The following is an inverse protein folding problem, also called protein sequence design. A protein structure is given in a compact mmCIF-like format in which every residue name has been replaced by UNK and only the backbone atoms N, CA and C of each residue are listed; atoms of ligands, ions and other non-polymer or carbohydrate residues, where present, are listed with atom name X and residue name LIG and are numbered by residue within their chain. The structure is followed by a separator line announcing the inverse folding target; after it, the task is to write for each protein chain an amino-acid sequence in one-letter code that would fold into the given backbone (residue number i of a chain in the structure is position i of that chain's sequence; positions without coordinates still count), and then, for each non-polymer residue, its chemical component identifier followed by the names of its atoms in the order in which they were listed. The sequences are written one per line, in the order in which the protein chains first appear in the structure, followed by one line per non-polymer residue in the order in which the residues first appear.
data_IF_655348405283
#
_entry.id   IF_655348405283
#
_cell.length_a   1.000
_cell.length_b   1.000
_cell.length_c   1.000
_cell.angle_alpha   90.00
_cell.angle_beta   90.00
_cell.angle_gamma   90.00
#
_symmetry.space_group_name_H-M   'P 1'
#
loop_
_entity.id
_entity.type
_entity.pdbx_description
1 polymer ?
#
# COMPACT_ATOMS: atom_id res chain seq x y z
N UNK A 1 -42.04 -8.35 -12.09
CA UNK A 1 -41.48 -8.70 -10.67
C UNK A 1 -40.05 -7.66 -11.60
N UNK A 2 -39.65 -6.36 -11.64
CA UNK A 2 -38.76 -5.65 -11.81
C UNK A 2 -37.68 -6.38 -11.35
N UNK A 3 -36.83 -7.19 -11.82
CA UNK A 3 -35.09 -7.37 -11.77
C UNK A 3 -34.60 -6.68 -11.83
N UNK A 4 -34.16 -5.34 -10.56
CA UNK A 4 -32.98 -4.54 -10.54
C UNK A 4 -31.45 -5.21 -10.96
N UNK A 5 -31.20 -5.18 -11.84
CA UNK A 5 -29.67 -5.36 -12.46
C UNK A 5 -28.91 -5.07 -11.01
N UNK A 6 -27.76 -5.75 -10.80
CA UNK A 6 -27.08 -5.01 -9.93
C UNK A 6 -26.39 -3.81 -10.26
N UNK A 7 -25.98 -2.88 -9.41
CA UNK A 7 -25.01 -1.65 -10.04
C UNK A 7 -23.47 -1.84 -10.35
N UNK A 8 -23.30 -2.13 -11.65
CA UNK A 8 -21.85 -2.11 -11.83
C UNK A 8 -20.69 -1.44 -10.84
N UNK A 9 -19.89 -1.67 -10.39
CA UNK A 9 -18.82 -1.90 -9.30
C UNK A 9 -18.44 -0.64 -9.69
N UNK A 10 -18.76 0.05 -9.12
CA UNK A 10 -17.70 2.19 -9.33
C UNK A 10 -16.66 2.00 -8.72
N UNK A 11 -15.80 1.80 -9.71
CA UNK A 11 -14.23 1.93 -9.24
C UNK A 11 -13.95 3.79 -9.69
N UNK A 12 -13.28 4.18 -8.44
CA UNK A 12 -12.61 5.49 -8.28
C UNK A 12 -11.39 5.52 -8.57
N UNK A 13 -10.71 6.30 -9.37
CA UNK A 13 -9.20 7.03 -8.93
C UNK A 13 -8.99 6.78 -8.09
N UNK A 14 -7.96 6.90 -6.94
CA UNK A 14 -7.07 7.68 -5.66
C UNK A 14 -6.75 8.85 -6.41
N UNK A 15 -5.81 8.44 -7.37
CA UNK A 15 -5.35 9.98 -7.99
C UNK A 15 -6.01 10.86 -9.03
N UNK A 16 -7.12 11.88 -8.34
CA UNK A 16 -8.12 11.93 -9.47
C UNK A 16 -7.42 13.32 -9.88
N UNK A 17 -7.95 13.36 -11.39
CA UNK A 17 -7.82 14.91 -11.84
C UNK A 17 -6.44 15.54 -12.28
N UNK A 18 -5.47 14.11 -11.92
CA UNK A 18 -3.67 14.22 -11.88
C UNK A 18 -3.76 15.12 -11.13
N UNK A 19 -4.28 14.93 -9.69
CA UNK A 19 -3.83 15.70 -8.49
C UNK A 19 -3.58 14.98 -7.18
N UNK A 20 -2.88 15.40 -7.01
CA UNK A 20 -2.15 14.65 -5.08
C UNK A 20 -3.19 15.25 -3.96
N UNK A 21 -4.29 16.34 -4.35
CA UNK A 21 -4.85 17.02 -2.92
C UNK A 21 -6.00 15.92 -1.70
N UNK A 22 -6.05 14.80 -2.42
CA UNK A 22 -6.66 13.87 -1.61
C UNK A 22 -5.56 13.17 -1.05
N UNK A 23 -3.74 13.18 -0.76
CA UNK A 23 -3.13 12.67 -0.18
C UNK A 23 -2.52 13.79 1.01
N UNK A 24 -1.77 13.25 1.89
CA UNK A 24 -0.86 13.90 2.62
C UNK A 24 0.52 12.80 2.78
N UNK A 25 1.75 13.53 2.53
CA UNK A 25 2.98 12.86 2.54
C UNK A 25 3.40 13.25 4.58
N UNK A 26 4.20 12.00 5.01
CA UNK A 26 4.41 11.84 6.00
C UNK A 26 5.85 11.37 6.28
N UNK A 27 7.01 12.31 7.30
CA UNK A 27 8.30 12.10 6.59
C UNK A 27 8.53 12.86 5.77
N UNK A 28 9.89 12.15 5.49
CA UNK A 28 11.42 12.56 4.33
C UNK A 28 10.87 12.23 3.12
N UNK A 29 9.64 11.97 2.28
CA UNK A 29 9.28 11.48 1.09
C UNK A 29 8.74 12.59 -0.04
N UNK A 30 9.45 12.17 -1.22
CA UNK A 30 8.78 13.11 -2.33
C UNK A 30 8.01 12.32 -3.09
N UNK A 31 7.07 12.71 -3.60
CA UNK A 31 5.53 12.33 -4.48
C UNK A 31 5.91 13.13 -5.46
N UNK A 32 5.61 12.45 -6.84
CA UNK A 32 5.46 13.53 -8.16
C UNK A 32 4.61 12.66 -8.47
N UNK A 33 3.66 13.54 -9.09
CA UNK A 33 2.31 12.39 -10.21
C UNK A 33 2.83 13.05 -11.46
N UNK A 34 3.31 12.33 -12.84
CA UNK A 34 3.67 12.73 -13.96
C UNK A 34 1.94 13.10 -14.73
N UNK A 35 2.29 13.51 -16.01
CA UNK A 35 1.26 13.86 -16.78
C UNK A 35 0.81 12.77 -17.94
N UNK A 36 1.52 11.30 -17.61
CA UNK A 36 1.11 9.99 -17.99
C UNK A 36 0.34 9.36 -17.08
N UNK A 37 -0.21 9.87 -15.57
CA UNK A 37 -0.57 9.24 -14.48
C UNK A 37 0.23 8.26 -13.83
N UNK A 38 0.96 8.18 -13.50
CA UNK A 38 2.55 7.33 -12.87
C UNK A 38 2.83 8.59 -11.49
N UNK A 39 2.29 7.70 -10.52
CA UNK A 39 2.63 8.48 -8.97
C UNK A 39 4.05 8.10 -8.84
N UNK A 40 5.22 8.56 -9.20
CA UNK A 40 6.39 8.47 -8.48
C UNK A 40 7.14 8.68 -6.75
N UNK A 41 7.54 7.79 -6.04
CA UNK A 41 7.52 7.65 -4.56
C UNK A 41 9.64 7.70 -4.49
N UNK A 42 9.88 8.48 -4.08
CA UNK A 42 11.32 8.34 -3.81
C UNK A 42 11.57 9.09 -2.42
N UNK A 43 12.95 8.18 -1.66
CA UNK A 43 13.25 9.26 -0.34
C UNK A 43 14.25 10.71 -0.56
N UNK A 44 14.34 11.61 0.10
CA UNK A 44 15.28 12.26 -0.14
C UNK A 44 16.74 11.59 0.84
N UNK A 45 17.54 11.30 0.07
CA UNK A 45 19.16 11.14 0.46
C UNK A 45 19.43 12.21 1.22
N UNK A 46 19.39 13.18 1.13
CA UNK A 46 19.99 13.88 1.92
C UNK A 46 19.81 14.07 3.46
N UNK A 47 18.44 13.30 3.92
CA UNK A 47 18.08 13.35 5.18
C UNK A 47 18.95 12.34 5.88
N UNK A 48 19.72 12.95 6.81
CA UNK A 48 20.62 11.42 7.64
C UNK A 48 19.91 10.73 8.97
N UNK A 49 19.43 9.95 8.58
CA UNK A 49 18.53 8.87 9.74
C UNK A 49 17.21 8.85 9.10
N UNK A 50 16.57 9.41 8.44
CA UNK A 50 15.49 9.28 8.39
C UNK A 50 14.97 7.21 8.15
N UNK A 51 13.68 7.41 9.13
CA UNK A 51 13.24 6.01 9.18
C UNK A 51 12.93 5.44 7.48
N UNK A 52 11.08 5.53 8.08
CA UNK A 52 10.19 5.29 6.82
C UNK A 52 9.78 6.52 6.51
N UNK A 53 8.86 6.78 5.41
CA UNK A 53 8.46 7.77 4.90
C UNK A 53 7.00 7.37 4.14
N UNK A 54 5.98 7.89 4.38
CA UNK A 54 4.70 7.59 3.78
C UNK A 54 3.85 8.50 3.23
N UNK A 55 2.96 8.17 2.22
CA UNK A 55 2.13 8.64 1.60
C UNK A 55 0.56 8.49 1.64
N UNK A 56 -0.06 8.85 2.61
CA UNK A 56 -1.56 8.38 3.17
C UNK A 56 -2.56 9.40 2.55
N UNK A 57 -3.41 8.74 1.94
CA UNK A 57 -4.93 9.40 1.60
C UNK A 57 -5.55 10.26 2.82
N UNK A 58 -6.62 11.30 2.48
CA UNK A 58 -6.75 11.76 3.64
C UNK A 58 -7.92 11.40 3.83
N UNK A 59 -9.18 10.68 3.26
CA UNK A 59 -10.18 9.62 3.11
C UNK A 59 -9.84 8.82 3.76
N UNK A 60 -9.94 7.91 4.79
CA UNK A 60 -10.40 6.99 5.08
C UNK A 60 -11.66 5.70 4.71
N UNK A 61 -10.83 4.43 4.66
CA UNK A 61 -11.58 3.36 4.39
C UNK A 61 -12.30 2.37 4.96
N UNK A 62 -13.62 1.59 4.50
CA UNK A 62 -13.60 0.30 5.50
C UNK A 62 -13.39 -0.34 4.45
N UNK A 63 -14.77 -1.02 3.94
CA UNK A 63 -14.34 -2.48 3.14
C UNK A 63 -14.19 -1.68 1.56
N UNK A 64 -13.02 -2.94 1.16
CA UNK A 64 -12.93 -1.81 -0.43
C UNK A 64 -12.06 -3.08 -0.92
N UNK A 65 -12.08 -3.21 -2.54
CA UNK A 65 -11.03 -3.73 -3.41
C UNK A 65 -10.25 -2.88 -3.89
N UNK A 66 -8.88 -3.13 -3.86
CA UNK A 66 -7.72 -1.60 -4.56
C UNK A 66 -7.05 -2.69 -5.14
N UNK A 67 -6.78 -1.54 -6.24
CA UNK A 67 -5.94 -2.45 -7.63
C UNK A 67 -4.68 -1.28 -8.09
N UNK A 68 -4.27 -2.04 -8.67
CA UNK A 68 -3.02 -0.68 -8.79
C UNK A 68 -1.65 -1.47 -9.95
N UNK A 69 -1.02 -1.23 -10.73
CA UNK A 69 0.13 -1.36 -11.07
C UNK A 69 1.50 -0.91 -10.30
N UNK A 70 2.73 -1.54 -9.97
CA UNK A 70 3.95 -1.24 -9.34
C UNK A 70 5.10 -1.54 -9.67
N UNK A 71 5.71 -0.94 -9.80
CA UNK A 71 7.09 -0.94 -10.21
C UNK A 71 8.25 -0.33 -8.98
N UNK A 72 9.24 -1.46 -9.01
CA UNK A 72 9.65 -1.37 -7.63
C UNK A 72 11.39 -1.29 -8.02
N UNK A 73 11.75 -0.25 -7.48
CA UNK A 73 13.70 -0.42 -7.97
C UNK A 73 14.61 -2.03 -7.11
N UNK A 74 14.97 -2.17 -7.91
CA UNK A 74 15.82 -3.65 -7.50
C UNK A 74 16.54 -3.37 -6.49
N UNK A 75 16.57 -4.39 -4.87
CA UNK A 75 16.70 -4.19 -4.21
C UNK A 75 15.90 -2.90 -3.22
N UNK A 76 14.69 -2.21 -3.17
CA UNK A 76 14.08 -1.75 -2.79
C UNK A 76 13.13 -2.11 -2.38
N UNK A 77 12.24 -1.47 -1.28
CA UNK A 77 11.36 -1.95 -0.54
C UNK A 77 10.12 -0.55 -0.15
N UNK A 78 9.33 -1.49 0.19
CA UNK A 78 8.09 -0.54 -0.56
C UNK A 78 6.84 -1.34 0.34
N UNK A 79 5.83 -0.80 0.69
CA UNK A 79 4.69 -1.23 1.17
C UNK A 79 2.98 -0.39 0.85
N UNK A 80 2.39 -1.07 0.84
CA UNK A 80 0.94 -0.42 1.04
C UNK A 80 -0.01 -0.78 2.62
N UNK A 81 0.24 0.61 3.20
CA UNK A 81 -0.57 0.63 4.61
C UNK A 81 -2.24 0.58 4.47
N UNK A 82 -2.80 -0.70 5.21
CA UNK A 82 -4.16 -0.30 5.36
C UNK A 82 -4.66 0.09 7.11
N UNK A 83 -5.48 0.33 6.90
CA UNK A 83 -6.12 0.98 8.17
C UNK A 83 -5.06 1.41 9.53
N UNK A 84 -4.12 1.95 9.10
CA UNK A 84 -3.04 2.41 10.21
C UNK A 84 -3.58 3.63 10.63
N UNK A 85 -4.80 4.43 11.79
CA UNK A 85 -5.21 5.18 12.31
C UNK A 85 -4.42 6.13 12.99
N UNK A 86 -2.81 5.76 13.08
CA UNK A 86 -1.52 6.80 13.19
C UNK A 86 -1.18 7.24 11.83
N UNK A 87 -1.45 6.63 10.91
CA UNK A 87 -0.81 7.88 9.51
C UNK A 87 0.52 7.72 9.97
N UNK A 88 1.24 6.50 10.37
CA UNK A 88 2.67 6.68 10.54
C UNK A 88 3.38 6.95 10.83
N UNK A 89 2.87 7.78 12.37
CA UNK A 89 2.83 8.89 13.45
C UNK A 89 4.36 8.25 14.18
N UNK A 90 4.61 7.26 14.38
CA UNK A 90 5.75 6.25 15.14
C UNK A 90 6.54 5.60 14.03
N UNK A 91 6.76 5.67 12.79
CA UNK A 91 7.34 5.48 11.51
C UNK A 91 8.47 6.37 11.29
N UNK A 92 8.42 7.44 11.50
CA UNK A 92 9.24 8.73 10.82
C UNK A 92 10.30 9.18 11.67
N UNK A 93 11.51 9.84 11.09
CA UNK A 93 12.27 10.18 12.02
C UNK A 93 11.87 11.16 13.16
N UNK A 94 12.63 11.09 13.88
CA UNK A 94 12.08 12.28 15.70
C UNK A 94 10.82 11.14 16.64
N UNK A 95 10.25 10.50 15.92
CA UNK A 95 9.04 9.71 16.52
C UNK A 95 9.12 8.31 16.34
N UNK A 96 10.04 7.42 16.04
CA UNK A 96 10.45 5.96 16.10
C UNK A 96 10.00 5.43 17.04
N UNK A 97 9.31 4.31 16.86
CA UNK A 97 8.56 3.46 17.58
C UNK A 97 8.64 1.80 17.01
N UNK A 98 9.43 0.85 17.29
CA UNK A 98 9.41 -0.38 16.33
C UNK A 98 7.74 -0.99 16.50
N UNK A 99 7.73 -0.94 17.57
CA UNK A 99 5.93 -1.83 18.31
C UNK A 99 5.05 -1.17 17.95
N UNK A 100 5.08 0.00 16.81
CA UNK A 100 3.98 1.05 16.43
C UNK A 100 4.09 1.78 14.78
N UNK A 101 4.57 1.08 14.26
CA UNK A 101 4.60 1.04 13.13
C UNK A 101 3.43 0.66 12.19
N UNK A 102 3.18 0.96 11.04
CA UNK A 102 2.04 1.12 10.22
C UNK A 102 1.46 -0.29 10.21
N UNK A 103 2.43 -1.33 10.03
CA UNK A 103 2.41 -3.07 10.47
C UNK A 103 1.57 -3.25 11.35
N UNK A 104 2.20 -3.15 13.10
CA UNK A 104 2.01 -2.74 13.67
C UNK A 104 0.18 -2.71 14.09
N UNK A 105 0.01 -1.20 14.00
CA UNK A 105 -1.12 -0.69 14.10
C UNK A 105 -2.19 -0.90 13.41
N UNK A 106 -2.25 -0.93 12.02
CA UNK A 106 -2.40 -1.60 11.05
C UNK A 106 -2.10 -2.77 10.45
N UNK A 107 -2.34 -2.66 8.98
CA UNK A 107 -1.74 -3.89 8.42
C UNK A 107 -0.95 -2.97 7.32
N UNK A 108 0.56 -3.87 6.81
CA UNK A 108 1.22 -3.80 5.59
C UNK A 108 1.26 -4.67 4.67
N UNK A 109 0.77 -4.58 3.29
CA UNK A 109 0.94 -5.20 2.65
C UNK A 109 2.40 -5.04 1.40
N UNK A 110 3.15 -5.98 1.99
CA UNK A 110 4.75 -6.02 0.80
C UNK A 110 4.72 -5.62 -0.20
N UNK A 111 6.02 -4.38 -0.86
CA UNK A 111 6.61 -4.55 -2.03
C UNK A 111 8.12 -4.61 -1.86
N UNK A 112 8.46 -5.78 -2.06
CA UNK A 112 9.59 -5.79 -1.73
C UNK A 112 10.56 -7.05 -3.34
N UNK A 113 11.81 -6.26 -3.62
CA UNK A 113 12.38 -6.73 -4.46
C UNK A 113 13.75 -7.48 -4.33
N UNK A 114 13.92 -7.90 -2.42
CA UNK A 114 14.85 -8.06 -1.94
C UNK A 114 15.00 -9.86 -1.52
N UNK A 115 16.43 -10.56 -2.28
CA UNK A 115 16.36 -11.73 -1.67
C UNK A 115 16.87 -12.47 -0.58
N UNK A 116 16.65 -10.93 0.10
CA UNK A 116 16.82 -11.58 1.74
C UNK A 116 15.57 -10.86 2.67
N UNK A 117 14.52 -10.70 1.94
CA UNK A 117 13.13 -10.27 2.68
C UNK A 117 12.34 -11.74 3.32
N UNK A 118 12.04 -11.85 4.51
CA UNK A 118 11.38 -13.00 5.10
C UNK A 118 9.58 -12.99 4.28
N UNK A 119 9.17 -12.07 3.91
CA UNK A 119 8.39 -11.39 3.40
C UNK A 119 8.00 -10.69 1.90
N UNK A 120 8.10 -11.91 0.98
CA UNK A 120 8.05 -10.96 -0.41
C UNK A 120 6.93 -9.84 -0.98
N UNK A 121 6.66 -9.45 -2.08
CA UNK A 121 5.61 -8.78 -2.28
C UNK A 121 4.36 -9.56 -2.22
N UNK A 122 3.35 -8.89 -1.58
CA UNK A 122 2.31 -9.80 -2.10
C UNK A 122 1.87 -10.18 -0.32
N UNK A 123 2.82 -10.54 0.92
CA UNK A 123 2.69 -10.81 1.86
C UNK A 123 1.88 -9.94 2.64
N UNK A 124 1.19 -10.37 4.00
CA UNK A 124 0.42 -9.57 4.86
C UNK A 124 1.88 -9.47 5.90
N UNK A 125 2.52 -8.38 5.93
CA UNK A 125 3.59 -8.22 6.56
C UNK A 125 3.20 -8.58 7.99
N UNK A 126 4.33 -9.30 8.69
CA UNK A 126 4.54 -10.60 9.98
C UNK A 126 2.71 -11.36 10.47
N UNK A 127 2.00 -11.37 9.06
CA UNK A 127 1.15 -11.98 9.60
C UNK A 127 0.86 -13.28 8.38
N UNK A 128 1.14 -13.35 7.27
CA UNK A 128 0.89 -14.39 6.32
C UNK A 128 2.13 -14.24 5.23
N UNK A 129 2.50 -14.88 4.43
CA UNK A 129 3.69 -14.74 4.03
C UNK A 129 3.18 -15.22 2.29
N UNK A 130 3.80 -14.11 1.45
CA UNK A 130 3.05 -14.87 0.10
C UNK A 130 4.55 -15.62 -0.05
N UNK A 131 4.29 -17.04 -0.96
CA UNK A 131 5.04 -17.97 -1.55
C UNK A 131 6.12 -17.00 -2.70
N UNK A 132 7.49 -17.81 -2.65
CA UNK A 132 8.11 -17.43 -3.64
C UNK A 132 8.35 -17.33 -4.80
N UNK A 133 8.31 -15.72 -5.90
CA UNK A 133 8.44 -15.16 -6.50
C UNK A 133 7.29 -15.45 -7.09
N UNK A 134 6.77 -14.50 -7.20
CA UNK A 134 5.44 -14.32 -8.54
C UNK A 134 5.93 -12.69 -9.14
N UNK A 135 6.56 -12.18 -9.14
CA UNK A 135 6.66 -10.91 -9.41
C UNK A 135 7.81 -10.85 -10.28
N UNK A 136 7.78 -9.73 -11.41
CA UNK A 136 8.50 -9.75 -12.41
C UNK A 136 9.23 -9.19 -12.20
N UNK A 137 10.89 -8.66 -11.80
CA UNK A 137 11.70 -7.66 -11.39
C UNK A 137 12.13 -7.03 -12.55
N UNK A 138 12.13 -5.81 -12.08
CA UNK A 138 12.06 -4.89 -12.99
C UNK A 138 11.64 -4.25 -13.94
N UNK A 139 9.81 -4.83 -13.80
CA UNK A 139 8.99 -4.54 -14.62
C UNK A 139 7.62 -4.53 -13.91
N UNK A 140 6.45 -3.98 -14.33
CA UNK A 140 5.59 -3.58 -13.92
C UNK A 140 4.65 -5.08 -13.32
N UNK A 141 4.43 -5.10 -11.75
CA UNK A 141 3.05 -6.11 -11.45
C UNK A 141 2.17 -5.46 -11.39
N UNK A 142 1.03 -6.50 -11.21
CA UNK A 142 0.05 -6.05 -10.81
C UNK A 142 -0.75 -6.16 -9.41
N UNK A 143 -0.93 -5.66 -8.37
CA UNK A 143 -1.56 -6.25 -6.88
C UNK A 143 -3.24 -5.81 -7.05
N UNK A 144 -3.77 -6.45 -6.74
CA UNK A 144 -5.23 -6.23 -5.93
C UNK A 144 -5.29 -6.70 -4.60
N UNK A 145 -5.85 -5.91 -3.31
CA UNK A 145 -6.05 -6.26 -2.26
C UNK A 145 -7.24 -6.21 -1.80
N UNK A 146 -8.29 -7.43 -1.78
CA UNK A 146 -9.36 -7.18 -0.91
C UNK A 146 -9.34 -7.08 0.42
N UNK A 147 -9.98 -5.79 1.10
CA UNK A 147 -10.12 -5.47 2.46
C UNK A 147 -11.64 -5.58 3.21
N UNK A 148 -11.55 -6.46 4.02
CA UNK A 148 -12.68 -6.73 4.42
C UNK A 148 -12.87 -6.94 5.79
N UNK A 149 -13.93 -6.96 6.73
CA UNK A 149 -14.27 -7.45 7.98
C UNK A 149 -13.67 -8.73 8.67
N UNK A 150 -14.03 -9.28 7.53
CA UNK A 150 -13.48 -11.03 7.78
C UNK A 150 -12.13 -11.47 6.89
N UNK A 151 -10.89 -10.17 6.83
CA UNK A 151 -10.02 -10.37 6.75
C UNK A 151 -9.43 -9.55 5.47
N UNK A 152 -8.22 -9.92 4.76
CA UNK A 152 -7.42 -9.54 3.65
C UNK A 152 -6.97 -10.22 2.87
N UNK A 153 -7.17 -10.19 1.86
CA UNK A 153 -6.66 -11.16 0.40
C UNK A 153 -5.99 -10.70 -0.25
N UNK A 154 -4.49 -10.71 -0.68
CA UNK A 154 -4.00 -10.38 -1.87
C UNK A 154 -3.61 -11.07 -2.97
N UNK A 155 -3.79 -10.49 -3.91
CA UNK A 155 -3.22 -11.32 -5.61
C UNK A 155 -2.38 -10.43 -6.08
N UNK A 156 -1.13 -11.30 -7.12
CA UNK A 156 -0.37 -10.78 -7.67
C UNK A 156 -0.55 -11.18 -8.57
N UNK A 157 -0.26 -10.49 -9.90
CA UNK A 157 -0.38 -10.33 -10.60
C UNK A 157 -1.42 -12.22 -11.36
N UNK A 158 -2.75 -11.96 -11.09
CA UNK A 158 -3.61 -12.65 -11.08
C UNK A 158 -3.79 -13.67 -10.65
N UNK A 159 -2.87 -13.99 -9.33
CA UNK A 159 -2.98 -15.29 -8.23
C UNK A 159 -3.13 -14.37 -7.06
N UNK A 160 -4.02 -15.38 -6.27
CA UNK A 160 -4.23 -15.26 -5.07
C UNK A 160 -2.41 -15.90 -3.78
N UNK A 161 -1.67 -14.83 -2.69
CA UNK A 161 -0.20 -14.85 -2.67
C UNK A 161 -0.70 -14.77 -1.22
N UNK A 162 -1.62 -14.41 -0.50
CA UNK A 162 -1.97 -13.94 1.06
C UNK A 162 -3.56 -13.96 1.09
N UNK A 163 -3.41 -14.95 1.94
CA UNK A 163 -4.95 -14.31 3.32
C UNK A 163 -4.85 -14.49 4.47
N UNK A 164 -5.26 -13.42 5.29
CA UNK A 164 -5.18 -13.18 6.60
C UNK A 164 -6.48 -13.08 7.09
N UNK A 165 -7.47 -13.58 7.91
CA UNK A 165 -8.53 -13.64 8.67
C UNK A 165 -8.37 -11.88 9.53
N UNK A 166 -7.30 -11.26 10.03
CA UNK A 166 -7.55 -10.08 10.40
C UNK A 166 -7.25 -10.16 11.98
N UNK A 167 -6.86 -8.96 12.63
CA UNK A 167 -7.05 -9.38 14.15
C UNK A 167 -8.10 -8.41 14.68
N UNK A 168 -9.01 -8.83 15.67
CA UNK A 168 -10.05 -7.95 15.74
C UNK A 168 -10.14 -6.87 16.89
N UNK A 169 -9.03 -6.66 17.68
CA UNK A 169 -8.36 -5.65 18.26
C UNK A 169 -7.94 -4.17 17.44
N UNK A 170 -7.53 -4.75 15.87
CA UNK A 170 -7.24 -3.42 15.02
C UNK A 170 -8.63 -3.05 14.57
N UNK A 171 -8.42 -1.97 14.28
CA UNK A 171 -9.49 -0.96 13.83
C UNK A 171 -9.85 -1.61 12.23
N UNK A 172 -10.95 -1.34 11.55
CA UNK A 172 -12.09 -1.98 10.57
C UNK A 172 -11.89 -0.29 9.45
N UNK A 173 -11.56 0.34 10.22
CA UNK A 173 -11.27 1.64 9.03
C UNK A 173 -9.94 2.25 9.05
N UNK A 174 -9.59 3.06 8.18
CA UNK A 174 -8.47 4.02 8.01
C UNK A 174 -8.30 4.16 7.07
N UNK A 175 -7.01 5.38 6.89
CA UNK A 175 -6.33 5.52 5.40
C UNK A 175 -5.69 4.33 4.72
N UNK A 176 -5.15 4.61 3.35
CA UNK A 176 -4.75 3.92 2.82
C UNK A 176 -3.31 4.19 2.61
N UNK A 177 -1.95 3.62 2.68
CA UNK A 177 -0.94 4.55 2.86
C UNK A 177 0.20 3.67 1.43
N UNK A 178 1.07 4.62 0.89
CA UNK A 178 1.62 3.90 0.48
C UNK A 178 3.39 4.65 0.94
N UNK A 179 4.47 3.37 1.26
CA UNK A 179 5.25 3.46 1.77
C UNK A 179 6.74 3.63 0.73
N UNK A 180 7.70 4.13 1.60
CA UNK A 180 9.29 4.66 1.10
C UNK A 180 9.98 4.09 2.51
N UNK A 181 10.44 2.61 2.68
CA UNK A 181 10.95 2.25 3.37
C UNK A 181 12.30 2.65 3.97
N UNK A 182 13.56 2.42 2.79
CA UNK A 182 14.74 2.98 2.66
C UNK A 182 15.08 4.47 1.80
N UNK A 183 16.58 4.57 1.93
CA UNK A 183 17.30 5.57 1.21
C UNK A 183 16.97 5.36 -0.25
N UNK A 184 17.25 3.83 -0.38
CA UNK A 184 17.29 3.48 -1.72
C UNK A 184 15.65 3.26 -2.68
N UNK A 185 14.83 3.66 -1.92
CA UNK A 185 13.92 3.27 -2.09
C UNK A 185 13.26 4.29 -3.09
N UNK A 186 13.01 3.17 -4.19
CA UNK A 186 12.05 4.21 -5.68
C UNK A 186 11.06 3.21 -5.94
N UNK A 187 9.70 3.99 -5.72
CA UNK A 187 8.86 3.13 -6.40
C UNK A 187 7.55 3.96 -7.35
N UNK A 188 7.16 3.36 -7.91
CA UNK A 188 6.08 3.79 -8.88
C UNK A 188 4.75 2.99 -8.79
N UNK A 189 3.94 3.74 -9.31
CA UNK A 189 2.37 3.27 -9.08
C UNK A 189 1.50 4.26 -10.48
N UNK A 190 0.39 2.98 -10.98
CA UNK A 190 0.02 3.82 -12.15
C UNK A 190 -1.49 2.70 -11.56
N UNK A 191 -2.15 3.38 -12.45
CA UNK A 191 -3.59 2.50 -12.62
C UNK A 191 -4.26 2.02 -10.93
N UNK A 192 -4.05 3.41 -10.23
CA UNK A 192 -4.35 3.15 -9.16
C UNK A 192 -6.03 3.71 -8.32
N UNK A 193 -6.19 2.94 -8.15
CA UNK A 193 -8.33 2.61 -7.60
C UNK A 193 -8.50 1.88 -7.16
N UNK A 194 -9.37 2.36 -6.53
CA UNK A 194 -10.30 1.73 -4.69
C UNK A 194 -12.05 1.71 -5.60
N UNK A 195 -12.55 0.71 -5.36
CA UNK A 195 -13.85 -0.18 -5.11
C UNK A 195 -14.46 -0.02 -3.82
N UNK A 196 -15.14 0.47 -3.28
CA UNK A 196 -15.73 0.70 -1.41
C UNK A 196 -16.82 -0.39 -1.78
N UNK A 197 -16.74 -1.34 -0.60
CA UNK A 197 -17.90 -2.49 -0.54
C UNK A 197 -19.28 -1.51 0.65
N UNK A 198 -20.56 -1.62 0.37
CA UNK A 198 -21.20 -0.81 0.86
C UNK A 198 -22.13 -1.99 1.92
#
# INVERSE_FOLDING_TARGET
MLFSLPAAAQWANLVQDKSLAGWESIGDGSWTLRSDGVLIGQKNISEKGSNQAWFYTRKEYGEFDLEFDWWLRLGGNSGVSLRDTSRAKWAITGNWDAEKTPSHIGYEIQLSNGYKDSFLSGSVYNFDKAPDVITNPNDWNRMKIESRKSGITVFVNGKQVSHYAGDPARSLTGPIGLQLHDRNTVVMFRDLRIHEIH
#
